data_IF_161613641169
#
_entry.id   IF_161613641169
#
_cell.length_a   1.000
_cell.length_b   1.000
_cell.length_c   1.000
_cell.angle_alpha   90.00
_cell.angle_beta   90.00
_cell.angle_gamma   90.00
#
_symmetry.space_group_name_H-M   'P 1'
#
loop_
_entity.id
_entity.type
_entity.pdbx_description
1 polymer ?
#
# COMPACT_ATOMS: atom_id res chain seq x y z
N UNK A 1 -16.51 20.57 13.99
CA UNK A 1 -15.64 21.15 12.51
C UNK A 1 -14.49 21.95 13.31
N UNK A 2 -13.20 21.15 11.80
CA UNK A 2 -11.94 21.49 12.53
C UNK A 2 -11.59 20.49 13.64
N UNK A 3 -11.70 19.24 13.31
CA UNK A 3 -11.14 17.92 14.52
C UNK A 3 -9.73 17.74 13.77
N UNK A 4 -9.04 18.32 12.38
CA UNK A 4 -7.95 18.20 12.00
C UNK A 4 -6.96 19.16 13.52
N UNK A 5 -7.44 20.45 13.60
CA UNK A 5 -6.66 21.58 13.84
C UNK A 5 -5.94 20.90 15.10
N UNK A 6 -6.85 20.23 16.15
CA UNK A 6 -6.59 19.80 17.09
C UNK A 6 -5.30 18.62 17.45
N UNK A 7 -5.52 17.66 16.26
CA UNK A 7 -4.50 17.25 15.74
C UNK A 7 -3.17 17.33 15.77
N UNK A 8 -3.18 18.70 14.56
CA UNK A 8 -2.33 19.49 14.17
C UNK A 8 -1.16 19.92 15.52
N UNK A 9 -2.10 20.30 16.81
CA UNK A 9 -1.39 21.01 17.70
C UNK A 9 -0.83 19.50 18.59
N UNK A 10 -2.08 18.47 18.87
CA UNK A 10 -1.07 17.53 19.06
C UNK A 10 0.39 16.88 18.55
N UNK A 11 0.59 17.34 17.42
CA UNK A 11 1.24 16.70 16.59
C UNK A 11 2.55 17.15 16.81
N UNK A 12 2.73 18.90 17.55
CA UNK A 12 3.61 20.10 17.77
C UNK A 12 4.24 19.19 19.35
N UNK A 13 3.33 18.47 20.30
CA UNK A 13 4.08 18.25 21.31
C UNK A 13 4.71 16.46 21.20
N UNK A 14 4.29 16.01 20.16
CA UNK A 14 5.00 14.60 20.57
C UNK A 14 6.23 14.13 19.10
N UNK A 15 6.64 15.21 18.50
CA UNK A 15 7.82 15.27 17.58
C UNK A 15 8.02 17.20 17.14
N UNK A 16 9.47 16.80 18.43
CA UNK A 16 10.02 18.32 18.91
C UNK A 16 10.32 18.90 17.34
N UNK A 17 11.22 17.84 15.95
CA UNK A 17 11.19 18.72 14.55
C UNK A 17 9.88 18.88 13.45
N UNK A 18 8.69 18.68 14.30
CA UNK A 18 7.29 19.34 13.67
C UNK A 18 7.25 20.42 13.84
N UNK A 19 7.14 21.32 12.82
CA UNK A 19 6.68 22.77 12.37
C UNK A 19 5.31 22.73 11.73
N UNK A 20 4.41 22.90 12.61
CA UNK A 20 3.02 23.60 11.72
C UNK A 20 2.78 24.18 11.06
N UNK A 21 2.22 24.08 9.61
CA UNK A 21 2.18 25.11 8.54
C UNK A 21 1.05 25.45 8.20
N UNK A 22 0.88 26.87 8.02
CA UNK A 22 -0.21 27.63 7.68
C UNK A 22 -1.05 26.61 6.88
N UNK A 23 -0.40 26.66 5.52
CA UNK A 23 -0.76 26.40 4.01
C UNK A 23 -1.20 24.69 4.60
N UNK A 24 -0.07 23.52 5.34
CA UNK A 24 -0.94 22.04 5.50
C UNK A 24 -1.66 21.99 6.18
N UNK A 25 -2.32 23.20 7.52
CA UNK A 25 -3.33 23.27 8.02
C UNK A 25 -4.71 23.34 7.23
N UNK A 26 -4.37 24.76 6.72
CA UNK A 26 -5.52 25.11 5.63
C UNK A 26 -6.20 23.77 4.38
N UNK A 27 -4.99 23.13 3.98
CA UNK A 27 -5.41 21.76 2.84
C UNK A 27 -6.18 20.70 4.07
N UNK A 28 -5.88 20.72 4.84
CA UNK A 28 -6.24 19.71 5.99
C UNK A 28 -7.59 20.27 6.23
N UNK A 29 -8.01 21.27 6.98
CA UNK A 29 -9.31 21.54 6.78
C UNK A 29 -10.34 20.92 5.48
N UNK A 30 -9.70 21.77 4.65
CA UNK A 30 -10.35 21.86 3.05
C UNK A 30 -10.48 20.43 2.65
N UNK A 31 -9.95 19.24 3.04
CA UNK A 31 -9.80 17.91 2.85
C UNK A 31 -11.02 17.22 3.52
N UNK A 32 -11.20 17.74 5.00
CA UNK A 32 -11.92 17.52 6.17
C UNK A 32 -13.61 18.13 5.63
N UNK A 33 -13.46 19.28 5.00
CA UNK A 33 -14.76 20.11 4.80
C UNK A 33 -15.37 19.00 3.25
N UNK A 34 -14.27 18.67 2.83
CA UNK A 34 -14.77 17.73 1.19
C UNK A 34 -15.14 16.30 1.64
N UNK A 35 -14.61 15.76 2.32
CA UNK A 35 -14.58 14.18 2.50
C UNK A 35 -16.66 14.42 3.33
N UNK A 36 -16.26 15.43 4.52
CA UNK A 36 -17.70 15.57 5.11
C UNK A 36 -18.92 15.48 4.21
N UNK A 37 -18.87 16.66 3.33
CA UNK A 37 -19.64 16.96 2.47
C UNK A 37 -19.93 16.28 0.61
N UNK A 38 -18.83 14.93 1.40
CA UNK A 38 -18.86 14.31 -0.36
C UNK A 38 -18.76 15.04 -1.62
N UNK A 39 -17.89 16.11 -1.46
CA UNK A 39 -17.83 16.80 -2.44
C UNK A 39 -16.38 17.02 -3.34
N UNK A 40 -16.15 17.17 -4.05
CA UNK A 40 -14.61 17.32 -4.84
C UNK A 40 -13.52 18.34 -4.64
N UNK A 41 -12.34 18.41 -4.18
CA UNK A 41 -11.31 19.61 -3.98
C UNK A 41 -10.59 18.68 -4.86
N UNK A 42 -9.96 19.93 -5.42
CA UNK A 42 -8.35 20.15 -6.13
C UNK A 42 -7.87 21.24 -5.14
N UNK A 43 -6.48 20.71 -5.47
CA UNK A 43 -5.77 22.02 -4.34
C UNK A 43 -4.34 21.43 -4.98
N UNK A 44 -3.57 22.13 -5.14
CA UNK A 44 -2.13 22.09 -5.04
C UNK A 44 -1.24 22.74 -4.43
N UNK A 45 -0.48 21.62 -3.94
CA UNK A 45 0.90 22.01 -2.29
C UNK A 45 1.69 21.59 -2.78
N UNK A 46 2.94 22.26 -2.80
CA UNK A 46 4.45 22.27 -2.69
C UNK A 46 5.13 21.18 -2.14
N UNK A 47 6.37 21.14 -2.48
CA UNK A 47 7.02 19.91 -2.59
C UNK A 47 7.10 20.71 -0.64
N UNK A 48 7.67 19.45 -0.02
CA UNK A 48 7.99 19.47 1.29
C UNK A 48 6.80 20.04 2.43
N UNK A 49 5.67 20.73 2.21
CA UNK A 49 4.89 21.43 3.06
C UNK A 49 3.87 20.37 3.56
N UNK A 50 4.07 19.19 4.02
CA UNK A 50 3.82 17.71 4.96
C UNK A 50 2.35 17.52 4.08
N UNK A 51 2.01 17.38 2.82
CA UNK A 51 1.17 17.18 2.37
C UNK A 51 0.14 15.71 3.02
N UNK A 52 1.10 14.78 2.84
CA UNK A 52 0.55 13.45 3.65
C UNK A 52 0.28 13.36 5.12
N UNK A 53 0.90 14.33 5.82
CA UNK A 53 -0.65 14.29 7.26
C UNK A 53 -1.64 15.02 6.55
N UNK A 54 -1.52 16.18 5.73
CA UNK A 54 -2.60 17.07 5.71
C UNK A 54 -3.71 16.34 5.02
N UNK A 55 -3.64 15.28 3.90
CA UNK A 55 -4.66 14.80 4.06
C UNK A 55 -5.07 12.90 4.79
N UNK A 56 -3.84 12.62 5.38
CA UNK A 56 -3.98 11.23 6.43
C UNK A 56 -4.99 11.56 7.74
N UNK A 57 -4.45 12.71 8.33
CA UNK A 57 -5.26 13.01 9.56
C UNK A 57 -7.13 13.12 8.96
N UNK A 58 -7.53 14.00 8.23
CA UNK A 58 -8.55 13.84 7.93
C UNK A 58 -9.39 12.92 7.42
N UNK A 59 -8.76 11.96 6.55
CA UNK A 59 -8.35 10.65 5.95
C UNK A 59 -9.15 9.74 7.11
N UNK A 60 -8.36 9.52 8.37
CA UNK A 60 -8.38 8.79 9.23
C UNK A 60 -9.45 9.36 9.97
N UNK A 61 -9.32 10.40 10.39
CA UNK A 61 -11.10 10.83 11.18
C UNK A 61 -11.81 10.47 10.79
N UNK A 62 -12.47 10.31 9.23
CA UNK A 62 -13.23 10.09 8.84
C UNK A 62 -13.76 8.35 8.58
N UNK A 63 -12.80 7.87 7.91
CA UNK A 63 -12.60 6.14 8.48
C UNK A 63 -13.15 5.73 9.98
N UNK A 64 -12.68 6.48 10.94
CA UNK A 64 -13.30 5.52 12.17
C UNK A 64 -14.46 5.84 12.15
N UNK A 65 -15.04 7.75 12.23
CA UNK A 65 -16.20 7.62 12.06
C UNK A 65 -17.07 7.39 11.33
N UNK A 66 -17.02 6.54 10.07
CA UNK A 66 -18.22 6.05 8.93
C UNK A 66 -17.85 4.69 9.23
N UNK A 67 -16.70 4.13 9.71
CA UNK A 67 -16.69 2.49 9.61
C UNK A 67 -16.58 2.70 8.22
N UNK A 68 -16.11 3.33 7.54
CA UNK A 68 -15.71 3.24 6.09
C UNK A 68 -14.13 2.97 5.83
N UNK A 69 -13.64 2.41 4.83
CA UNK A 69 -11.93 2.51 4.73
C UNK A 69 -12.00 3.80 3.34
N UNK A 70 -11.05 4.94 3.47
CA UNK A 70 -10.43 5.41 2.60
C UNK A 70 -9.52 5.25 1.96
N UNK A 71 -9.32 4.95 0.53
CA UNK A 71 -8.48 4.77 -0.71
C UNK A 71 -7.54 6.39 -0.90
N UNK A 72 -6.51 5.32 -0.67
CA UNK A 72 -5.72 6.91 -0.98
C UNK A 72 -4.72 6.61 -2.14
N UNK A 73 -4.68 7.29 -3.45
CA UNK A 73 -3.84 6.83 -4.58
C UNK A 73 -2.73 7.76 -4.69
N UNK A 74 -1.73 7.20 -4.96
CA UNK A 74 -0.77 8.11 -5.45
C UNK A 74 0.31 7.51 -6.62
N UNK A 75 1.70 8.19 -7.47
CA UNK A 75 2.27 7.90 -8.29
C UNK A 75 3.20 7.31 -8.36
N UNK A 76 4.08 6.62 -7.72
CA UNK A 76 4.95 5.80 -7.50
C UNK A 76 4.79 4.47 -6.31
N UNK A 77 5.45 3.35 -6.52
CA UNK A 77 5.60 2.29 -5.39
C UNK A 77 6.31 2.88 -4.17
N UNK A 78 7.09 3.42 -4.36
CA UNK A 78 8.10 4.60 -3.58
C UNK A 78 7.13 5.34 -2.39
N UNK A 79 6.23 6.37 -3.11
CA UNK A 79 5.45 7.16 -2.41
C UNK A 79 4.40 6.34 -1.30
N UNK A 80 4.05 5.08 -1.92
CA UNK A 80 3.19 4.31 -1.51
C UNK A 80 3.60 3.35 0.16
N UNK A 81 4.73 2.92 -0.25
CA UNK A 81 6.18 2.41 0.70
C UNK A 81 6.14 3.32 2.01
N UNK A 82 6.91 4.56 1.20
CA UNK A 82 6.72 5.76 2.58
C UNK A 82 5.67 5.73 3.22
N UNK A 83 3.77 5.98 2.85
CA UNK A 83 2.80 6.08 3.62
C UNK A 83 2.85 4.58 4.35
N UNK A 84 2.80 3.45 4.08
CA UNK A 84 2.71 2.64 4.74
C UNK A 84 3.85 2.57 6.42
N UNK A 85 5.00 2.66 5.61
CA UNK A 85 6.32 2.54 6.93
C UNK A 85 6.38 4.00 7.62
N UNK A 86 6.30 5.00 7.49
CA UNK A 86 6.24 6.05 8.06
C UNK A 86 5.05 6.84 8.69
N UNK A 87 4.89 7.37 7.29
CA UNK A 87 3.25 8.51 7.43
C UNK A 87 2.18 7.95 7.69
N UNK A 88 1.82 6.73 8.02
CA UNK A 88 0.37 5.82 8.96
C UNK A 88 0.86 5.83 10.24
N UNK A 89 1.92 4.98 10.20
CA UNK A 89 2.17 4.46 11.89
C UNK A 89 2.45 6.21 12.32
N UNK A 90 3.22 6.78 11.74
CA UNK A 90 2.79 8.31 12.67
C UNK A 90 1.71 8.94 13.02
N UNK A 91 0.71 9.04 12.34
CA UNK A 91 -1.09 9.34 12.21
C UNK A 91 -1.46 8.34 12.86
N UNK A 92 -1.10 7.12 12.98
CA UNK A 92 -1.69 6.29 14.26
C UNK A 92 -1.28 6.41 15.87
N UNK A 93 -0.10 6.95 16.01
CA UNK A 93 0.51 7.10 16.90
C UNK A 93 -0.12 8.40 17.64
N UNK A 94 -0.56 9.52 16.54
CA UNK A 94 -1.16 11.20 17.01
C UNK A 94 -2.69 10.88 17.50
N UNK A 95 -3.35 9.83 17.12
CA UNK A 95 -4.71 9.91 16.78
C UNK A 95 -5.10 8.75 18.13
N UNK A 96 -3.92 7.94 18.52
CA UNK A 96 -3.74 6.88 19.90
C UNK A 96 -4.29 5.87 19.27
N UNK A 97 -4.77 5.79 18.08
CA UNK A 97 -5.44 4.70 17.35
C UNK A 97 -4.58 4.02 16.47
N UNK A 98 -4.96 2.37 16.63
CA UNK A 98 -3.90 1.34 15.85
C UNK A 98 -5.04 1.15 14.35
N UNK A 99 -4.03 2.31 13.08
CA UNK A 99 -4.70 2.36 11.87
C UNK A 99 -3.96 0.99 10.79
N UNK A 100 -5.16 0.41 10.58
CA UNK A 100 -5.18 -0.85 9.47
C UNK A 100 -5.03 0.18 7.94
N UNK A 101 -3.60 -0.09 7.31
CA UNK A 101 -3.70 0.20 5.83
C UNK A 101 -3.12 -1.10 5.12
N UNK A 102 -3.36 -1.29 3.80
CA UNK A 102 -2.98 -2.53 3.26
C UNK A 102 -2.61 -1.66 1.57
N UNK A 103 -1.69 -2.24 1.01
CA UNK A 103 -1.27 -1.56 -0.27
C UNK A 103 -2.10 -2.37 -1.58
N UNK A 104 -3.33 -1.57 -2.12
CA UNK A 104 -3.96 -2.11 -2.95
C UNK A 104 -2.98 -2.31 -4.51
N UNK A 105 -2.97 -3.53 -5.31
CA UNK A 105 -2.15 -3.39 -6.56
C UNK A 105 -2.72 -4.40 -7.64
N UNK A 106 -2.39 -3.99 -8.46
CA UNK A 106 -2.59 -4.93 -9.62
C UNK A 106 -2.49 -6.76 -9.78
N UNK A 107 -3.30 -7.24 -10.37
CA UNK A 107 -2.77 -8.61 -10.24
C UNK A 107 -1.56 -9.23 -10.58
N UNK A 108 -0.96 -8.65 -11.88
CA UNK A 108 0.38 -8.70 -12.38
C UNK A 108 1.35 -8.36 -11.64
N UNK A 109 1.45 -7.98 -10.29
CA UNK A 109 2.53 -7.78 -8.99
C UNK A 109 2.16 -8.61 -8.16
N UNK A 110 1.59 -9.44 -8.06
CA UNK A 110 1.83 -10.94 -7.31
C UNK A 110 2.36 -11.94 -7.81
N UNK A 111 3.32 -12.82 -7.29
CA UNK A 111 3.53 -13.88 -7.67
C UNK A 111 2.48 -15.03 -7.76
N UNK A 112 2.14 -15.98 -8.84
CA UNK A 112 1.10 -17.03 -8.99
C UNK A 112 1.85 -18.20 -8.52
N UNK A 113 1.60 -18.79 -7.78
CA UNK A 113 2.41 -19.77 -7.30
C UNK A 113 1.95 -21.37 -7.83
N UNK A 114 0.85 -21.30 -8.53
CA UNK A 114 0.76 -22.11 -9.42
C UNK A 114 1.60 -22.09 -11.09
N UNK A 115 1.44 -20.96 -11.26
CA UNK A 115 2.29 -20.54 -12.46
C UNK A 115 3.90 -20.70 -12.36
N UNK A 116 4.17 -20.11 -11.04
CA UNK A 116 5.48 -20.23 -10.68
C UNK A 116 6.25 -21.88 -10.39
N UNK A 117 5.04 -22.55 -9.88
CA UNK A 117 5.50 -24.21 -9.59
C UNK A 117 5.18 -24.49 -11.13
N UNK A 118 4.92 -24.44 -12.54
CA UNK A 118 5.12 -25.07 -13.45
C UNK A 118 6.38 -24.72 -14.27
N UNK A 119 6.63 -23.09 -14.13
CA UNK A 119 7.49 -22.60 -14.58
C UNK A 119 9.07 -23.45 -13.97
N UNK A 120 9.26 -23.67 -13.14
CA UNK A 120 10.30 -24.03 -12.13
C UNK A 120 10.29 -25.94 -11.84
N UNK A 121 8.95 -26.56 -12.60
CA UNK A 121 9.27 -28.41 -12.44
C UNK A 121 9.78 -28.58 -14.28
N UNK A 122 9.20 -27.66 -15.50
CA UNK A 122 9.35 -27.66 -16.88
C UNK A 122 10.83 -27.00 -16.84
N UNK A 123 11.44 -26.31 -16.08
CA UNK A 123 12.61 -25.40 -16.33
C UNK A 123 12.47 -24.05 -17.02
N UNK A 124 11.57 -23.99 -17.64
CA UNK A 124 11.46 -22.97 -18.61
C UNK A 124 11.52 -21.13 -17.72
N UNK A 125 12.52 -21.01 -17.17
CA UNK A 125 12.70 -19.73 -16.06
C UNK A 125 13.43 -19.12 -17.46
N UNK A 126 14.05 -19.26 -18.36
CA UNK A 126 15.13 -19.13 -19.08
C UNK A 126 16.64 -18.97 -18.55
N UNK A 127 17.80 -18.84 -19.29
CA UNK A 127 19.14 -19.39 -19.39
C UNK A 127 19.65 -18.11 -18.29
N UNK A 128 19.06 -16.39 -18.53
CA UNK A 128 19.57 -15.43 -17.44
C UNK A 128 19.10 -15.85 -16.44
N UNK A 129 18.24 -16.51 -16.16
CA UNK A 129 17.61 -16.31 -14.93
C UNK A 129 18.85 -17.21 -14.06
N UNK A 130 19.41 -18.49 -14.54
CA UNK A 130 20.55 -19.47 -13.72
C UNK A 130 20.81 -19.03 -12.53
N UNK A 131 21.18 -17.69 -12.40
CA UNK A 131 22.18 -17.18 -12.09
C UNK A 131 21.53 -16.68 -10.41
N UNK A 132 20.23 -16.35 -10.85
CA UNK A 132 19.26 -15.78 -9.94
C UNK A 132 18.45 -16.45 -9.29
N UNK A 133 17.97 -17.76 -9.39
CA UNK A 133 17.27 -18.62 -9.18
C UNK A 133 17.32 -19.05 -7.21
N UNK A 134 19.21 -19.24 -6.82
CA UNK A 134 18.90 -19.26 -5.91
C UNK A 134 18.17 -17.99 -4.87
N UNK A 135 18.59 -16.62 -5.21
CA UNK A 135 18.08 -15.87 -4.63
C UNK A 135 16.47 -15.49 -4.48
N UNK A 136 15.71 -15.76 -5.71
CA UNK A 136 14.54 -15.61 -5.53
C UNK A 136 14.07 -16.84 -4.95
N UNK A 137 14.16 -17.97 -5.11
CA UNK A 137 14.32 -19.07 -4.30
C UNK A 137 14.16 -18.47 -2.80
N UNK A 138 15.26 -18.06 -2.43
CA UNK A 138 15.46 -18.03 -0.86
C UNK A 138 14.14 -16.59 -0.72
N UNK A 139 14.16 -15.75 -1.58
CA UNK A 139 12.85 -14.52 -1.04
C UNK A 139 11.69 -15.25 -1.37
N UNK A 140 11.28 -15.90 -1.94
CA UNK A 140 9.84 -16.31 -2.01
C UNK A 140 9.54 -17.41 -1.12
N UNK A 141 10.32 -18.13 -0.62
CA UNK A 141 10.30 -18.50 0.30
C UNK A 141 9.56 -17.47 1.88
N UNK A 142 10.31 -16.78 2.18
CA UNK A 142 10.21 -15.96 3.21
C UNK A 142 9.44 -14.62 2.79
N UNK A 143 8.81 -14.15 1.66
CA UNK A 143 7.78 -13.19 1.59
C UNK A 143 6.05 -13.91 1.97
N UNK A 144 6.01 -12.79 2.97
CA UNK A 144 4.73 -12.89 3.27
C UNK A 144 3.77 -12.04 1.66
N UNK A 145 3.94 -11.30 1.12
CA UNK A 145 2.84 -10.73 -0.03
C UNK A 145 3.36 -11.53 -1.21
N UNK A 146 4.26 -11.67 -1.31
CA UNK A 146 4.54 -12.15 -2.71
C UNK A 146 4.66 -11.16 -4.09
N UNK A 147 4.78 -10.07 -3.28
CA UNK A 147 4.51 -8.90 -4.18
C UNK A 147 6.28 -8.78 -4.83
N UNK A 148 6.09 -8.50 -6.23
CA UNK A 148 7.38 -8.30 -7.09
C UNK A 148 8.22 -7.72 -6.91
N UNK A 149 7.58 -6.35 -6.47
CA UNK A 149 8.79 -5.50 -6.05
C UNK A 149 9.48 -5.56 -4.57
N UNK A 150 8.63 -6.40 -4.17
CA UNK A 150 9.76 -6.84 -2.37
C UNK A 150 10.70 -7.65 -3.06
N UNK A 151 11.20 -8.18 -4.36
CA UNK A 151 12.49 -8.31 -4.37
C UNK A 151 13.34 -7.86 -4.85
N UNK A 152 14.57 -7.64 -3.94
CA UNK A 152 15.47 -6.80 -4.09
C UNK A 152 16.23 -7.51 -5.17
N UNK A 153 16.45 -8.55 -5.76
CA UNK A 153 17.27 -9.69 -6.33
C UNK A 153 17.01 -9.10 -8.12
N UNK A 154 17.69 -9.87 -8.97
CA UNK A 154 17.69 -9.37 -10.33
C UNK A 154 16.31 -10.69 -11.01
N UNK A 155 15.63 -10.21 -11.55
CA UNK A 155 15.04 -11.40 -12.56
C UNK A 155 14.01 -10.20 -13.96
N UNK A 156 14.13 -11.42 -14.61
CA UNK A 156 13.98 -11.03 -16.51
C UNK A 156 13.05 -10.82 -16.14
N UNK A 157 11.94 -10.00 -17.39
CA UNK A 157 10.96 -9.15 -17.42
C UNK A 157 9.81 -10.95 -18.07
N UNK A 158 10.37 -11.65 -19.07
CA UNK A 158 9.49 -12.69 -19.06
C UNK A 158 9.49 -13.71 -17.92
N UNK A 159 10.47 -13.77 -17.31
CA UNK A 159 10.05 -14.77 -15.82
C UNK A 159 9.07 -13.88 -15.05
N UNK A 160 9.34 -12.71 -14.75
CA UNK A 160 8.18 -12.36 -14.23
C UNK A 160 6.69 -12.69 -14.95
N UNK A 161 6.22 -12.18 -16.30
CA UNK A 161 5.43 -12.68 -17.04
C UNK A 161 4.97 -14.19 -17.16
N UNK A 162 5.63 -14.68 -16.76
CA UNK A 162 5.63 -16.15 -16.65
C UNK A 162 5.19 -16.63 -15.30
N UNK A 163 5.38 -15.87 -14.09
CA UNK A 163 4.90 -16.48 -12.97
C UNK A 163 4.18 -15.62 -11.93
N UNK A 164 3.78 -14.44 -12.75
CA UNK A 164 3.06 -13.40 -12.22
C UNK A 164 1.53 -13.73 -12.37
N UNK A 165 0.25 -13.41 -11.58
CA UNK A 165 -0.86 -13.74 -11.68
C UNK A 165 -1.88 -12.47 -13.14
N UNK A 166 -2.15 -13.56 -14.22
CA UNK A 166 -3.17 -12.59 -15.10
C UNK A 166 -4.56 -12.99 -14.81
N UNK A 167 -5.43 -12.04 -14.75
CA UNK A 167 -6.97 -12.13 -14.54
C UNK A 167 -7.71 -13.18 -15.04
N UNK A 168 -7.30 -13.21 -16.45
CA UNK A 168 -8.22 -13.85 -17.49
C UNK A 168 -7.62 -15.15 -17.26
N UNK A 169 -6.20 -16.06 -16.87
CA UNK A 169 -5.45 -16.97 -16.67
C UNK A 169 -6.10 -17.77 -15.29
N UNK A 170 -6.88 -17.37 -14.44
CA UNK A 170 -7.00 -17.14 -13.08
C UNK A 170 -8.14 -18.22 -12.80
N UNK A 171 -8.10 -19.10 -12.09
CA UNK A 171 -8.76 -20.10 -12.09
C UNK A 171 -9.65 -19.98 -10.59
N UNK A 172 -9.57 -18.72 -10.20
CA UNK A 172 -10.20 -18.07 -8.62
C UNK A 172 -9.55 -19.15 -7.83
N UNK A 173 -11.66 -19.23 -7.17
CA UNK A 173 -11.74 -20.09 -6.30
C UNK A 173 -11.32 -21.96 -6.49
N UNK A 174 -11.59 -22.25 -7.89
CA UNK A 174 -11.29 -23.45 -8.54
C UNK A 174 -9.51 -23.61 -8.19
N UNK A 175 -8.89 -22.34 -8.28
CA UNK A 175 -7.34 -22.95 -8.18
C UNK A 175 -6.53 -24.02 -6.97
N UNK A 176 -6.28 -24.63 -6.79
CA UNK A 176 -5.57 -25.76 -5.94
C UNK A 176 -4.84 -24.84 -5.39
N UNK A 177 -4.23 -23.66 -5.67
CA UNK A 177 -3.27 -22.71 -4.37
C UNK A 177 -3.95 -21.80 -4.23
N UNK A 178 -5.53 -21.57 -4.08
CA UNK A 178 -6.49 -20.85 -3.73
C UNK A 178 -6.06 -20.36 -2.13
N UNK A 179 -6.03 -21.05 -1.37
CA UNK A 179 -6.00 -20.70 0.03
C UNK A 179 -4.36 -20.28 0.65
N UNK A 180 -3.43 -20.43 -0.58
CA UNK A 180 -1.78 -19.83 -0.23
C UNK A 180 -1.43 -19.06 -1.57
N UNK A 181 -2.71 -18.43 -2.03
CA UNK A 181 -2.69 -16.80 -3.15
C UNK A 181 -2.36 -15.63 -2.17
N UNK A 182 -0.90 -15.07 -2.66
CA UNK A 182 -0.86 -14.27 -1.70
C UNK A 182 -2.07 -13.06 -2.41
N UNK A 183 -2.01 -12.52 -3.56
CA UNK A 183 -3.22 -12.12 -3.62
C UNK A 183 -4.32 -12.29 -2.77
N UNK A 184 -5.10 -13.39 -3.17
CA UNK A 184 -6.45 -13.64 -2.67
C UNK A 184 -6.27 -13.29 -0.87
N UNK A 185 -5.36 -13.64 -0.31
CA UNK A 185 -4.94 -13.18 0.81
C UNK A 185 -5.12 -11.97 1.70
N UNK A 186 -4.41 -11.33 0.77
CA UNK A 186 -4.24 -9.75 1.39
C UNK A 186 -5.74 -8.63 0.53
N UNK A 187 -6.47 -9.18 0.01
CA UNK A 187 -7.57 -9.10 -0.70
C UNK A 187 -8.74 -9.21 0.20
N UNK A 188 -8.44 -10.59 1.46
CA UNK A 188 -9.57 -10.77 2.45
C UNK A 188 -8.92 -9.57 3.46
N UNK A 189 -7.75 -9.20 3.52
CA UNK A 189 -7.44 -8.74 4.88
C UNK A 189 -8.17 -7.06 4.21
N UNK A 190 -7.90 -7.11 3.09
CA UNK A 190 -8.55 -5.66 3.26
C UNK A 190 -10.23 -5.53 3.33
N UNK A 191 -10.92 -6.55 3.35
CA UNK A 191 -12.09 -6.69 3.83
C UNK A 191 -12.53 -6.96 4.87
N UNK A 192 -11.33 -6.94 6.09
CA UNK A 192 -11.60 -7.11 7.29
C UNK A 192 -11.14 -5.78 8.07
N UNK A 193 -11.17 -4.40 7.58
CA UNK A 193 -10.65 -3.45 8.09
C UNK A 193 -12.41 -2.59 8.04
#
# INVERSE_FOLDING_TARGET
>A
MNRSLEYFDKLSSLWDDFEPRKVQIQLSQKIEDSLYNGTHLIAEAGTGVGKSLAYLIPAALISIETEEPVVISTETKSLQQQLLSKDIPMVSKILGIDLKAEVAMGASNYVCKRKMNHVFRDGTFGPEMIPHLDSFNQWIQNTESGRKQEFNGTASYDFWNRITREADNCLGRNCPNFSHSFLFFRKREMETF
#
